data_IF_748536353189
#
_entry.id   IF_748536353189
#
_cell.length_a   1.000
_cell.length_b   1.000
_cell.length_c   1.000
_cell.angle_alpha   90.00
_cell.angle_beta   90.00
_cell.angle_gamma   90.00
#
_symmetry.space_group_name_H-M   'P 1'
#
loop_
_entity.id
_entity.type
_entity.pdbx_description
1 polymer ?
#
# COMPACT_ATOMS: atom_id res chain seq x y z
N UNK A 1 -13.20 -15.14 -10.43
CA UNK A 1 -12.42 -14.77 -9.48
C UNK A 1 -13.34 -13.36 -8.41
N UNK A 2 -13.66 -14.55 -7.25
CA UNK A 2 -14.48 -13.96 -6.23
C UNK A 2 -14.00 -12.21 -5.75
N UNK A 3 -14.87 -11.76 -5.06
CA UNK A 3 -14.32 -10.28 -5.36
C UNK A 3 -15.55 -10.23 -3.28
N UNK A 4 -15.23 -10.83 -2.49
CA UNK A 4 -15.51 -10.07 -1.21
C UNK A 4 -15.08 -8.45 -0.59
N UNK A 5 -15.83 -7.81 -0.08
CA UNK A 5 -15.52 -6.69 0.95
C UNK A 5 -14.99 -7.07 2.55
N UNK A 6 -14.46 -6.30 2.88
CA UNK A 6 -13.87 -6.24 4.16
C UNK A 6 -13.55 -5.09 4.68
N UNK A 7 -13.09 -5.20 5.84
CA UNK A 7 -12.71 -3.98 7.36
C UNK A 7 -11.39 -4.79 7.78
N UNK A 8 -10.65 -3.47 7.26
CA UNK A 8 -9.24 -3.31 7.70
C UNK A 8 -9.35 -3.51 9.88
N UNK A 9 -8.91 -4.43 10.42
CA UNK A 9 -8.87 -3.91 11.80
C UNK A 9 -7.44 -4.02 12.29
N UNK A 10 -6.94 -4.32 13.04
CA UNK A 10 -5.39 -4.09 13.74
C UNK A 10 -4.49 -5.34 12.72
N UNK A 11 -3.14 -4.83 13.05
CA UNK A 11 -2.33 -5.32 12.42
C UNK A 11 -1.30 -6.29 13.66
N UNK A 12 -1.41 -7.49 13.78
CA UNK A 12 -0.48 -8.20 15.10
C UNK A 12 0.28 -9.63 14.36
N UNK A 13 0.95 -10.35 15.18
CA UNK A 13 1.75 -11.22 14.72
C UNK A 13 1.22 -12.99 15.49
N UNK A 14 1.62 -14.10 14.75
CA UNK A 14 1.29 -14.93 14.81
C UNK A 14 2.48 -15.43 15.01
N UNK A 15 2.58 -16.48 16.24
CA UNK A 15 4.05 -16.83 16.29
C UNK A 15 3.84 -19.07 15.99
N UNK A 16 4.60 -19.06 15.01
CA UNK A 16 4.74 -20.67 14.49
C UNK A 16 5.41 -21.58 15.69
N UNK A 17 4.88 -22.60 15.60
CA UNK A 17 5.81 -23.98 16.62
C UNK A 17 7.05 -23.80 17.00
N UNK A 18 7.72 -23.22 15.34
CA UNK A 18 9.05 -23.01 15.29
C UNK A 18 9.60 -21.84 15.67
N UNK A 19 9.09 -21.13 16.40
CA UNK A 19 9.60 -19.55 16.81
C UNK A 19 9.19 -18.33 16.03
N UNK A 20 9.02 -18.75 14.13
CA UNK A 20 8.96 -18.04 13.59
C UNK A 20 7.17 -16.51 13.75
N UNK A 21 8.14 -15.69 13.92
CA UNK A 21 7.35 -14.35 13.47
C UNK A 21 6.46 -13.97 12.45
N UNK A 22 5.42 -14.27 12.22
CA UNK A 22 4.82 -13.59 11.04
C UNK A 22 3.93 -12.33 10.99
N UNK A 23 3.93 -11.86 10.51
CA UNK A 23 2.90 -10.10 10.92
C UNK A 23 1.92 -10.31 10.03
N UNK A 24 0.52 -10.46 10.51
CA UNK A 24 -0.27 -10.27 9.71
C UNK A 24 -1.47 -8.99 10.16
N UNK A 25 -2.00 -8.91 9.19
CA UNK A 25 -3.33 -7.75 9.58
C UNK A 25 -4.41 -8.92 9.31
N UNK A 26 -5.31 -8.11 10.88
CA UNK A 26 -7.12 -8.98 10.30
C UNK A 26 -7.79 -8.43 10.30
N UNK A 27 -8.46 -8.88 8.73
CA UNK A 27 -9.58 -8.77 8.06
C UNK A 27 -10.65 -9.05 8.32
N UNK A 28 -11.93 -8.30 9.27
CA UNK A 28 -13.26 -8.58 9.27
C UNK A 28 -14.15 -8.44 7.60
N UNK A 29 -14.46 -9.80 7.58
CA UNK A 29 -15.86 -10.13 6.30
C UNK A 29 -17.06 -9.89 6.29
N UNK A 30 -17.45 -9.60 5.16
CA UNK A 30 -18.49 -9.27 4.90
C UNK A 30 -19.46 -10.18 4.83
N UNK A 31 -19.02 -11.19 4.22
CA UNK A 31 -19.87 -12.47 3.58
C UNK A 31 -18.35 -13.87 3.97
N UNK A 32 -18.83 -14.41 4.02
CA UNK A 32 -18.49 -15.78 4.35
C UNK A 32 -17.18 -16.55 3.22
N UNK A 33 -15.98 -17.21 3.75
CA UNK A 33 -15.19 -17.37 2.55
C UNK A 33 -15.57 -18.80 1.74
N UNK A 34 -15.39 -18.71 1.13
CA UNK A 34 -15.71 -20.28 -0.18
C UNK A 34 -14.70 -21.27 0.38
N UNK A 35 -15.60 -22.21 0.30
CA UNK A 35 -15.28 -23.49 0.82
C UNK A 35 -13.48 -23.98 0.42
N UNK A 36 -13.35 -23.29 -1.00
CA UNK A 36 -12.39 -24.05 -1.75
C UNK A 36 -10.63 -22.54 -1.19
N UNK A 37 -11.01 -21.95 -0.25
CA UNK A 37 -9.90 -20.57 0.16
C UNK A 37 -9.44 -21.54 1.67
N UNK A 38 -7.94 -21.81 1.74
CA UNK A 38 -7.37 -22.15 2.70
C UNK A 38 -6.42 -21.76 3.22
N UNK A 39 -6.09 -22.13 4.70
CA UNK A 39 -4.75 -21.22 5.08
C UNK A 39 -3.27 -21.55 4.00
N UNK A 40 -2.64 -20.45 4.14
CA UNK A 40 -1.36 -20.45 2.93
C UNK A 40 -1.90 -20.20 1.53
N UNK A 41 -3.26 -20.45 0.91
CA UNK A 41 -3.66 -19.68 -0.16
C UNK A 41 -3.28 -18.12 -0.57
N UNK A 42 -3.68 -17.93 -1.71
CA UNK A 42 -2.99 -16.56 -2.21
C UNK A 42 -4.24 -15.92 -2.67
N UNK A 43 -4.54 -14.45 -1.76
CA UNK A 43 -5.59 -13.23 -2.41
C UNK A 43 -4.80 -12.86 -3.86
N UNK A 44 -5.34 -12.72 -4.53
CA UNK A 44 -4.62 -12.35 -5.71
C UNK A 44 -4.24 -10.99 -5.61
N UNK A 45 -5.45 -10.04 -5.35
CA UNK A 45 -5.36 -8.47 -4.94
C UNK A 45 -5.91 -7.89 -3.62
N UNK A 46 -5.94 -7.17 -3.12
CA UNK A 46 -6.04 -6.46 -2.30
C UNK A 46 -6.19 -5.20 -2.25
N UNK A 47 -7.28 -4.34 -2.45
CA UNK A 47 -7.49 -3.13 -3.23
C UNK A 47 -7.99 -2.52 -1.85
N UNK A 48 -7.36 -1.27 -1.66
CA UNK A 48 -7.92 -0.23 -0.86
C UNK A 48 -7.41 0.88 -1.07
N UNK A 49 -8.10 2.15 0.29
CA UNK A 49 -7.57 3.38 0.08
C UNK A 49 -6.35 4.09 0.81
N UNK A 50 -5.47 4.39 0.27
CA UNK A 50 -4.59 4.53 1.27
C UNK A 50 -4.28 5.82 2.23
N UNK A 51 -3.89 5.57 3.46
CA UNK A 51 -3.40 6.92 4.22
C UNK A 51 -3.20 8.07 3.30
N UNK A 52 -4.35 9.25 3.64
CA UNK A 52 -3.65 11.13 3.18
C UNK A 52 -2.75 11.26 4.04
N UNK A 53 -1.78 11.63 3.19
CA UNK A 53 -0.68 12.45 3.62
C UNK A 53 -0.75 14.04 3.07
N UNK A 54 -1.93 14.55 2.96
CA UNK A 54 -2.06 15.88 2.32
C UNK A 54 -0.95 16.54 0.99
N UNK A 55 -0.88 17.55 1.22
CA UNK A 55 0.52 17.92 -0.23
C UNK A 55 1.87 17.65 0.83
N UNK A 56 2.26 16.95 -0.46
CA UNK A 56 3.69 16.48 0.02
C UNK A 56 4.47 16.78 -1.55
N UNK A 57 6.10 17.38 -0.05
CA UNK A 57 6.84 18.06 -0.98
C UNK A 57 7.69 16.68 -2.40
N UNK A 58 8.33 17.18 -2.92
CA UNK A 58 8.78 15.79 -4.15
C UNK A 58 9.71 14.77 -2.82
N UNK A 59 10.35 14.93 -2.39
CA UNK A 59 11.51 14.29 -1.53
C UNK A 59 10.20 13.37 -0.55
N UNK A 60 9.33 13.99 -0.29
CA UNK A 60 8.19 12.78 0.42
C UNK A 60 7.42 11.87 -0.45
N UNK A 61 7.02 12.81 -1.89
CA UNK A 61 6.19 12.04 -2.23
C UNK A 61 6.22 11.31 -3.69
N UNK A 62 7.96 11.35 -4.49
CA UNK A 62 8.74 11.03 -5.17
C UNK A 62 10.08 10.39 -5.35
N UNK A 63 10.78 10.47 -3.82
CA UNK A 63 11.59 9.95 -3.35
C UNK A 63 13.27 10.69 -3.78
N UNK A 64 12.75 12.23 -4.29
CA UNK A 64 13.88 12.62 -4.20
C UNK A 64 14.76 12.89 -3.03
N UNK A 65 16.37 13.17 -3.58
CA UNK A 65 17.73 13.40 -2.77
C UNK A 65 17.40 14.63 -1.95
N UNK A 66 17.12 16.04 -2.57
CA UNK A 66 16.67 16.88 -1.98
C UNK A 66 18.21 17.57 -2.81
N UNK A 67 18.82 18.47 -1.60
CA UNK A 67 20.48 19.29 -1.96
C UNK A 67 21.10 18.98 -0.65
N UNK A 68 22.35 19.18 -0.59
CA UNK A 68 23.46 19.11 0.50
C UNK A 68 22.92 20.01 1.76
N UNK A 69 23.11 19.49 2.94
CA UNK A 69 22.95 19.74 3.86
C UNK A 69 23.69 21.30 4.35
N UNK A 70 24.46 20.86 3.99
CA UNK A 70 25.64 21.99 4.94
C UNK A 70 26.89 22.66 3.27
N UNK A 71 27.44 23.14 3.58
CA UNK A 71 28.52 23.36 2.24
C UNK A 71 28.40 24.81 1.34
N UNK A 72 27.52 25.87 1.65
CA UNK A 72 27.48 26.80 1.00
C UNK A 72 25.86 26.60 0.45
N UNK A 73 25.27 25.41 1.15
CA UNK A 73 23.72 25.71 0.39
C UNK A 73 23.17 26.55 1.33
N UNK A 74 21.91 26.96 0.05
CA UNK A 74 21.01 28.53 0.77
C UNK A 74 19.88 27.81 1.29
N UNK A 75 18.79 27.71 0.58
CA UNK A 75 17.87 27.38 1.27
C UNK A 75 16.73 26.52 0.06
N UNK A 76 17.11 25.41 -0.24
CA UNK A 76 16.88 24.52 -1.00
C UNK A 76 17.46 23.09 -0.88
N UNK A 77 17.68 22.64 0.51
CA UNK A 77 17.61 20.96 1.19
C UNK A 77 16.50 20.12 0.39
N UNK A 78 15.41 20.60 -0.04
CA UNK A 78 14.29 19.91 -0.26
C UNK A 78 13.30 19.88 -1.49
N UNK A 79 14.40 20.75 -2.23
CA UNK A 79 13.82 21.45 -3.82
C UNK A 79 13.66 20.33 -4.42
N UNK A 80 13.27 20.85 -5.79
CA UNK A 80 12.95 19.80 -6.52
C UNK A 80 14.37 19.20 -7.54
N UNK A 81 15.04 20.55 -7.33
CA UNK A 81 16.39 20.85 -8.48
C UNK A 81 16.06 20.75 -9.92
N UNK A 82 16.64 21.09 -11.07
CA UNK A 82 15.97 21.33 -12.10
C UNK A 82 14.98 20.58 -12.99
N UNK A 83 13.99 20.91 -13.27
CA UNK A 83 12.55 21.08 -13.87
C UNK A 83 12.18 20.90 -15.34
N UNK A 84 13.24 21.01 -16.25
CA UNK A 84 13.63 20.83 -17.52
C UNK A 84 14.92 21.46 -17.79
N UNK A 85 14.89 21.44 -19.40
CA UNK A 85 16.29 21.11 -20.00
C UNK A 85 15.61 22.85 -21.00
N UNK A 86 17.38 23.26 -21.37
CA UNK A 86 16.94 24.83 -22.20
C UNK A 86 16.42 24.44 -23.40
N UNK A 87 16.56 25.77 -24.49
CA UNK A 87 15.82 25.81 -25.33
C UNK A 87 15.74 24.71 -26.70
N UNK A 88 16.85 24.40 -26.53
CA UNK A 88 17.18 23.53 -27.70
C UNK A 88 16.30 22.07 -27.80
N UNK A 89 15.86 21.45 -27.14
CA UNK A 89 14.80 19.95 -27.15
C UNK A 89 13.56 20.16 -26.79
N UNK A 90 12.97 21.31 -25.49
CA UNK A 90 11.96 21.21 -25.25
C UNK A 90 11.57 22.13 -24.60
N UNK A 91 10.89 23.08 -24.95
CA UNK A 91 11.22 25.11 -24.47
C UNK A 91 9.85 24.99 -23.48
N UNK A 92 9.06 23.95 -22.76
CA UNK A 92 8.33 23.73 -21.99
C UNK A 92 8.63 22.15 -20.59
N UNK A 93 7.95 22.70 -19.71
CA UNK A 93 8.25 21.31 -18.39
C UNK A 93 7.04 20.35 -18.69
N UNK A 94 7.36 18.91 -19.64
CA UNK A 94 7.26 17.61 -19.75
C UNK A 94 5.36 17.34 -18.74
N UNK A 95 4.89 17.26 -19.17
CA UNK A 95 3.34 16.51 -18.85
C UNK A 95 3.85 15.61 -18.34
N UNK A 96 3.46 14.94 -16.78
CA UNK A 96 3.84 13.81 -15.53
C UNK A 96 5.17 13.86 -15.08
N UNK A 97 5.70 15.49 -15.25
CA UNK A 97 7.25 15.72 -14.97
C UNK A 97 6.61 15.64 -12.95
N UNK A 98 7.65 14.95 -11.99
CA UNK A 98 7.68 14.69 -10.69
C UNK A 98 7.47 16.01 -9.77
N UNK A 99 6.47 16.77 -9.48
CA UNK A 99 6.37 17.91 -8.78
C UNK A 99 5.84 17.32 -7.55
N UNK A 100 5.79 18.45 -6.52
CA UNK A 100 5.01 18.27 -5.21
C UNK A 100 3.56 18.47 -5.98
N UNK A 101 3.01 17.82 -4.35
CA UNK A 101 1.34 18.06 -4.71
C UNK A 101 0.57 16.83 -3.90
N UNK A 102 -0.93 16.60 -3.73
CA UNK A 102 -1.82 15.74 -2.95
C UNK A 102 -0.98 14.08 -3.09
N UNK A 103 -0.50 13.78 -1.90
CA UNK A 103 0.29 12.18 -1.99
C UNK A 103 -0.92 11.40 -0.96
N UNK A 104 -1.34 9.90 -0.99
CA UNK A 104 -2.04 9.10 -0.41
C UNK A 104 -3.63 9.67 -0.36
N UNK A 105 -4.54 9.19 0.08
CA UNK A 105 -6.20 9.22 -0.49
C UNK A 105 -6.21 8.24 -1.68
N UNK A 106 -5.15 7.60 -2.21
CA UNK A 106 -5.36 7.34 -3.47
C UNK A 106 -5.71 5.54 -3.38
N UNK A 107 -6.07 4.91 -4.71
CA UNK A 107 -6.51 3.77 -4.03
C UNK A 107 -5.34 2.61 -4.79
N UNK A 108 -4.76 2.21 -3.97
CA UNK A 108 -3.68 0.94 -3.76
C UNK A 108 -3.76 -0.50 -4.17
N UNK A 109 -3.95 -1.04 -4.74
CA UNK A 109 -3.73 -2.39 -4.92
C UNK A 109 -2.19 -2.98 -4.71
N UNK A 110 -2.53 -4.36 -3.51
CA UNK A 110 -1.24 -5.09 -3.09
C UNK A 110 -2.09 -6.20 -3.72
N UNK A 111 -1.02 -7.06 -4.57
CA UNK A 111 -0.97 -8.49 -4.70
C UNK A 111 -0.14 -9.12 -4.05
N UNK A 112 -0.75 -10.44 -4.69
CA UNK A 112 -0.27 -11.95 -4.10
C UNK A 112 0.02 -11.88 -2.34
N UNK A 113 -1.04 -11.75 -1.79
CA UNK A 113 -1.38 -11.74 -0.03
C UNK A 113 -1.33 -13.07 0.68
N UNK A 114 -0.36 -13.57 0.97
CA UNK A 114 -0.86 -15.01 1.61
C UNK A 114 -1.76 -14.87 2.99
N UNK A 115 -2.62 -15.95 3.02
CA UNK A 115 -3.53 -16.18 3.91
C UNK A 115 -2.80 -16.88 5.04
N UNK A 116 -2.24 -15.90 6.28
CA UNK A 116 -2.18 -16.93 7.45
C UNK A 116 -2.53 -17.91 7.80
N UNK A 117 -3.84 -17.36 8.65
CA UNK A 117 -5.01 -17.94 9.29
C UNK A 117 -6.67 -17.71 8.71
N UNK A 118 -7.61 -18.34 8.61
CA UNK A 118 -8.66 -18.12 8.58
C UNK A 118 -9.45 -18.62 9.94
N UNK A 119 -10.52 -17.87 10.69
CA UNK A 119 -11.89 -18.14 11.26
C UNK A 119 -13.37 -17.62 10.67
N UNK A 120 -13.74 -18.57 10.18
CA UNK A 120 -15.11 -18.74 9.42
C UNK A 120 -15.78 -18.45 10.42
N UNK A 121 -16.63 -18.91 12.12
CA UNK A 121 -16.68 -18.43 12.78
C UNK A 121 -17.03 -16.95 13.38
N UNK A 122 -15.99 -16.23 13.32
CA UNK A 122 -15.91 -15.07 12.98
C UNK A 122 -15.80 -14.18 11.92
N UNK A 123 -15.89 -14.76 10.81
CA UNK A 123 -15.80 -14.10 9.62
C UNK A 123 -14.74 -13.20 9.97
N UNK A 124 -13.41 -13.77 9.93
CA UNK A 124 -11.90 -13.00 9.95
C UNK A 124 -11.15 -14.12 9.33
N UNK A 125 -10.31 -12.82 8.81
CA UNK A 125 -9.39 -13.18 7.95
C UNK A 125 -7.59 -12.66 8.34
N UNK A 126 -6.86 -13.67 8.34
CA UNK A 126 -5.48 -13.04 9.06
C UNK A 126 -4.61 -12.85 7.73
N UNK A 127 -4.16 -11.61 7.20
CA UNK A 127 -3.75 -11.76 5.98
C UNK A 127 -2.43 -11.11 5.86
N UNK A 128 -1.00 -11.93 5.50
CA UNK A 128 0.32 -12.03 5.86
C UNK A 128 0.54 -10.45 5.02
N UNK A 129 1.40 -9.30 6.44
CA UNK A 129 1.85 -8.27 6.15
C UNK A 129 0.51 -7.30 6.33
N UNK A 130 1.55 -5.94 5.76
CA UNK A 130 0.56 -4.88 6.11
C UNK A 130 -0.48 -4.66 4.90
N UNK A 131 -1.23 -3.89 5.20
CA UNK A 131 -2.91 -3.57 4.11
C UNK A 131 -2.96 -2.04 4.00
N UNK A 132 -3.53 -1.51 2.84
CA UNK A 132 -3.49 -0.12 2.14
C UNK A 132 -4.53 0.50 3.23
N UNK A 133 -4.75 1.54 3.96
CA UNK A 133 -5.68 2.12 4.63
C UNK A 133 -5.50 1.83 5.80
N UNK A 134 -6.18 3.14 6.96
CA UNK A 134 -6.26 3.21 8.38
C UNK A 134 -7.06 2.05 9.13
N UNK A 135 -6.97 1.94 10.00
CA UNK A 135 -7.43 1.03 10.87
C UNK A 135 -9.27 1.09 10.35
N UNK A 136 -10.01 0.21 10.47
CA UNK A 136 -11.56 0.21 9.63
C UNK A 136 -11.90 0.80 8.62
N UNK A 137 -11.00 1.03 7.66
CA UNK A 137 -11.05 1.03 6.55
C UNK A 137 -11.53 0.03 5.35
N UNK A 138 -11.98 0.37 4.67
CA UNK A 138 -13.13 -0.32 3.46
C UNK A 138 -12.18 -1.07 2.47
N UNK A 139 -11.85 -2.66 2.30
CA UNK A 139 -11.00 -3.39 1.32
C UNK A 139 -11.50 -3.99 0.74
N UNK A 140 -11.57 -4.46 -1.02
CA UNK A 140 -11.88 -5.15 -1.47
C UNK A 140 -11.07 -6.31 -1.57
N UNK A 141 -11.14 -7.76 -1.57
CA UNK A 141 -10.27 -8.48 -2.04
C UNK A 141 -10.91 -9.60 -2.98
N UNK A 142 -10.09 -9.66 -3.84
CA UNK A 142 -10.10 -10.33 -4.54
C UNK A 142 -9.09 -11.36 -4.88
N UNK A 143 -10.64 -13.53 -4.69
CA UNK A 143 -9.83 -14.78 -4.45
C UNK A 143 -9.70 -14.95 -6.07
N UNK A 144 -8.58 -15.95 -6.57
CA UNK A 144 -8.67 -16.37 -7.68
C UNK A 144 -9.41 -17.88 -7.82
N UNK A 145 -10.41 -18.03 -8.13
CA UNK A 145 -10.88 -19.35 -8.48
C UNK A 145 -10.39 -20.33 -9.58
N UNK A 146 -8.70 -20.59 -9.37
CA UNK A 146 -8.25 -21.89 -9.76
C UNK A 146 -7.28 -22.20 -9.56
N UNK A 147 -6.86 -23.21 -9.39
CA UNK A 147 -5.73 -24.50 -8.66
C UNK A 147 -5.04 -24.60 -10.30
#
# INVERSE_FOLDING_TARGET
>A
MLKILGQKLNMSQIFDQEGKVTPVTFVRLTEPIPNSVNCGSIIFKVIGTSKGKGFAGVVKRWGFAGGPATHGQSDRHRAPGSIGSSMGAVGHVLKGKKMAGHMGNARVTLRNRKIADISSDRLMLAVGGPLPGHIRAKLTLYFDYEA
#
